data_IF_579805129370
#
_entry.id   IF_579805129370
#
_cell.length_a   1.000
_cell.length_b   1.000
_cell.length_c   1.000
_cell.angle_alpha   90.00
_cell.angle_beta   90.00
_cell.angle_gamma   90.00
#
_symmetry.space_group_name_H-M   'P 1'
#
loop_
_entity.id
_entity.type
_entity.pdbx_description
1 polymer ?
#
# COMPACT_ATOMS: atom_id res chain seq x y z
N UNK A 1 -15.77 -35.53 -42.22
CA UNK A 1 -16.18 -33.72 -42.42
C UNK A 1 -16.39 -33.05 -41.32
N UNK A 2 -15.07 -32.76 -40.49
CA UNK A 2 -15.33 -31.39 -39.72
C UNK A 2 -16.03 -30.22 -40.06
N UNK A 3 -17.12 -29.36 -39.98
CA UNK A 3 -17.59 -28.92 -40.58
C UNK A 3 -16.94 -27.35 -40.41
N UNK A 4 -16.28 -26.81 -41.42
CA UNK A 4 -15.70 -25.73 -41.51
C UNK A 4 -16.19 -24.03 -41.06
N UNK A 5 -17.55 -24.63 -40.42
CA UNK A 5 -18.37 -23.19 -39.75
C UNK A 5 -17.89 -22.76 -38.66
N UNK A 6 -17.01 -23.17 -37.47
CA UNK A 6 -16.88 -23.16 -36.36
C UNK A 6 -15.48 -22.57 -36.02
N UNK A 7 -14.58 -22.21 -37.51
CA UNK A 7 -13.53 -21.67 -37.08
C UNK A 7 -13.61 -20.04 -36.41
N UNK A 8 -14.37 -19.33 -36.99
CA UNK A 8 -14.80 -17.32 -36.23
C UNK A 8 -15.20 -18.12 -34.97
N UNK A 9 -15.60 -18.28 -34.63
CA UNK A 9 -16.13 -18.66 -33.53
C UNK A 9 -15.39 -18.66 -32.32
N UNK A 10 -13.93 -19.85 -32.28
CA UNK A 10 -13.10 -20.10 -31.18
C UNK A 10 -12.47 -19.04 -31.44
N UNK A 11 -11.99 -18.51 -32.60
CA UNK A 11 -10.74 -17.50 -32.83
C UNK A 11 -11.10 -16.34 -31.91
N UNK A 12 -12.34 -15.84 -32.08
CA UNK A 12 -13.18 -14.55 -31.41
C UNK A 12 -12.91 -14.89 -29.84
N UNK A 13 -13.36 -16.12 -29.41
CA UNK A 13 -13.09 -16.77 -28.14
C UNK A 13 -11.75 -16.61 -27.70
N UNK A 14 -10.74 -16.63 -28.36
CA UNK A 14 -9.08 -17.02 -27.78
C UNK A 14 -8.96 -15.21 -27.74
N UNK A 15 -9.09 -14.43 -28.56
CA UNK A 15 -8.93 -13.10 -28.50
C UNK A 15 -9.22 -12.47 -27.55
N UNK A 16 -10.93 -13.12 -27.46
CA UNK A 16 -11.12 -12.11 -25.76
C UNK A 16 -10.94 -12.63 -24.88
N UNK A 17 -10.06 -13.73 -24.84
CA UNK A 17 -9.52 -14.09 -23.55
C UNK A 17 -8.07 -13.72 -23.53
N UNK A 18 -7.56 -13.70 -24.53
CA UNK A 18 -5.80 -12.58 -24.75
C UNK A 18 -5.99 -11.37 -24.20
N UNK A 19 -7.55 -10.82 -24.54
CA UNK A 19 -7.47 -9.63 -23.98
C UNK A 19 -7.71 -9.47 -22.94
N UNK A 20 -8.52 -10.13 -22.10
CA UNK A 20 -8.63 -9.96 -20.74
C UNK A 20 -7.65 -10.53 -19.73
N UNK A 21 -6.78 -11.51 -20.40
CA UNK A 21 -5.61 -11.62 -19.62
C UNK A 21 -4.42 -10.32 -19.81
N UNK A 22 -4.51 -9.70 -20.48
CA UNK A 22 -3.68 -9.16 -20.92
C UNK A 22 -3.83 -7.55 -20.00
N UNK A 23 -5.44 -7.17 -20.03
CA UNK A 23 -6.32 -6.13 -19.23
C UNK A 23 -5.66 -6.71 -17.75
N UNK A 24 -6.09 -8.12 -17.16
CA UNK A 24 -5.53 -8.37 -15.74
C UNK A 24 -4.27 -8.28 -15.40
N UNK A 25 -3.20 -8.47 -16.17
CA UNK A 25 -1.44 -8.05 -15.61
C UNK A 25 -1.51 -6.58 -15.50
N UNK A 26 -2.63 -5.65 -16.04
CA UNK A 26 -1.79 -4.37 -15.15
C UNK A 26 -2.68 -4.15 -14.01
N UNK A 27 -3.27 -5.06 -13.73
CA UNK A 27 -4.09 -4.73 -12.58
C UNK A 27 -3.82 -5.35 -10.98
N UNK A 28 -2.30 -6.43 -11.74
CA UNK A 28 -2.00 -7.03 -10.99
C UNK A 28 -0.05 -6.50 -10.13
N UNK A 29 -0.14 -5.39 -11.13
CA UNK A 29 1.51 -4.89 -10.13
C UNK A 29 0.78 -3.50 -9.95
N UNK A 30 1.30 -3.14 -8.86
CA UNK A 30 0.84 -1.59 -8.57
C UNK A 30 1.84 -0.95 -8.99
N UNK A 31 2.76 -1.22 -9.16
CA UNK A 31 3.78 -0.48 -9.46
C UNK A 31 4.72 -0.15 -11.36
N UNK A 32 3.37 -0.97 -12.24
CA UNK A 32 3.42 -1.19 -13.28
C UNK A 32 2.24 0.31 -13.84
N UNK A 33 1.48 1.12 -12.49
CA UNK A 33 0.25 2.25 -13.21
C UNK A 33 1.08 3.13 -13.45
N UNK A 34 0.17 3.47 -14.23
CA UNK A 34 1.21 5.03 -14.81
C UNK A 34 1.39 5.75 -14.26
N UNK A 35 0.00 6.09 -12.92
CA UNK A 35 0.27 6.94 -12.61
C UNK A 35 1.43 6.95 -11.29
N UNK A 36 2.33 5.81 -11.19
CA UNK A 36 3.31 5.57 -10.73
C UNK A 36 4.54 5.89 -10.82
N UNK A 37 4.39 6.05 -12.76
CA UNK A 37 5.75 6.47 -13.51
C UNK A 37 6.28 7.55 -12.83
N UNK A 38 5.37 8.90 -12.61
CA UNK A 38 6.36 9.55 -11.84
C UNK A 38 7.38 9.42 -11.14
N UNK A 39 7.50 8.36 -10.04
CA UNK A 39 8.55 7.61 -9.01
C UNK A 39 9.81 7.41 -9.88
N UNK A 40 9.35 6.59 -11.03
CA UNK A 40 9.91 5.71 -11.70
C UNK A 40 11.10 6.58 -12.96
N UNK A 41 11.12 7.82 -12.85
CA UNK A 41 11.97 8.86 -14.23
C UNK A 41 13.11 8.94 -13.41
N UNK A 42 14.37 7.87 -14.03
CA UNK A 42 15.80 8.00 -13.67
C UNK A 42 16.26 9.11 -13.63
N UNK A 43 15.87 10.12 -14.59
CA UNK A 43 16.46 11.21 -15.04
C UNK A 43 15.85 12.60 -13.89
N UNK A 44 14.85 12.31 -12.83
CA UNK A 44 14.59 12.93 -11.41
C UNK A 44 15.83 12.35 -10.73
N UNK A 45 16.23 11.13 -10.57
CA UNK A 45 17.41 10.78 -9.62
C UNK A 45 18.63 11.36 -10.16
N UNK A 46 19.50 12.24 -9.14
CA UNK A 46 20.56 13.15 -8.95
C UNK A 46 21.55 12.16 -9.70
N UNK A 47 22.81 12.61 -10.47
CA UNK A 47 23.89 11.71 -10.40
C UNK A 47 24.10 10.50 -9.38
N UNK A 48 24.54 9.48 -9.26
CA UNK A 48 24.50 8.37 -8.44
C UNK A 48 25.85 8.24 -7.95
N UNK A 49 26.27 9.17 -6.80
CA UNK A 49 27.73 9.22 -6.60
C UNK A 49 28.18 8.00 -5.49
N UNK A 50 27.61 7.09 -5.41
CA UNK A 50 27.91 5.88 -4.27
C UNK A 50 27.69 4.44 -5.13
N UNK A 51 28.53 3.80 -4.18
CA UNK A 51 28.54 2.60 -4.81
C UNK A 51 27.13 1.61 -4.43
N UNK A 52 26.11 1.19 -5.65
CA UNK A 52 25.16 0.60 -5.15
C UNK A 52 25.22 -1.11 -4.29
N UNK A 53 24.61 -1.98 -3.66
CA UNK A 53 24.22 -3.46 -4.02
C UNK A 53 22.99 -3.74 -4.31
N UNK A 54 22.78 -4.62 -5.11
CA UNK A 54 21.83 -5.66 -5.36
C UNK A 54 21.43 -6.07 -3.87
N UNK A 55 20.29 -5.49 -3.07
CA UNK A 55 20.12 -6.39 -1.56
C UNK A 55 19.17 -7.51 -2.01
N UNK A 56 18.09 -7.13 -2.88
CA UNK A 56 17.00 -8.09 -3.20
C UNK A 56 16.60 -7.85 -4.76
N UNK A 57 16.39 -9.23 -5.12
CA UNK A 57 16.12 -10.14 -6.51
C UNK A 57 14.43 -10.95 -6.25
N UNK A 58 13.28 -10.83 -6.83
CA UNK A 58 12.19 -11.83 -6.92
C UNK A 58 12.26 -12.92 -8.13
N UNK A 59 13.62 -12.84 -8.45
CA UNK A 59 13.79 -14.21 -9.62
C UNK A 59 15.03 -14.58 -9.40
N UNK A 60 14.78 -16.01 -9.24
CA UNK A 60 15.95 -16.68 -9.01
C UNK A 60 17.25 -17.00 -10.08
N UNK A 61 16.89 -16.67 -11.27
CA UNK A 61 17.94 -16.48 -12.56
C UNK A 61 17.91 -14.90 -13.18
N UNK A 62 19.05 -14.55 -13.66
CA UNK A 62 18.66 -13.38 -14.65
C UNK A 62 20.12 -13.02 -15.26
N UNK A 63 20.10 -14.28 -16.67
CA UNK A 63 20.85 -13.72 -17.43
C UNK A 63 22.40 -12.58 -17.61
N UNK A 64 21.38 -11.36 -17.45
CA UNK A 64 21.73 -9.77 -17.04
C UNK A 64 22.97 -9.74 -16.49
N UNK A 65 22.27 -10.02 -15.21
CA UNK A 65 22.73 -9.66 -14.18
C UNK A 65 23.57 -11.00 -13.31
N UNK A 66 24.51 -12.05 -14.07
CA UNK A 66 25.09 -13.15 -13.85
C UNK A 66 24.91 -13.94 -12.61
N UNK A 67 23.39 -14.41 -13.58
CA UNK A 67 22.62 -15.76 -13.34
C UNK A 67 22.12 -15.70 -12.08
N UNK A 68 22.45 -16.48 -11.25
CA UNK A 68 22.10 -17.23 -9.93
C UNK A 68 22.86 -16.11 -8.99
N UNK A 69 23.69 -15.45 -9.05
CA UNK A 69 24.31 -15.09 -8.20
C UNK A 69 23.37 -13.48 -6.88
N UNK A 70 23.41 -13.79 -5.76
CA UNK A 70 22.83 -13.40 -5.01
C UNK A 70 23.33 -11.83 -4.47
N UNK A 71 24.57 -11.79 -5.09
CA UNK A 71 25.01 -10.32 -4.39
C UNK A 71 25.52 -9.44 -5.79
N UNK A 72 25.00 -8.68 -6.40
CA UNK A 72 25.30 -8.06 -7.44
C UNK A 72 25.96 -6.05 -7.43
N UNK A 73 27.37 -5.79 -6.95
CA UNK A 73 27.78 -4.58 -6.39
C UNK A 73 27.96 -3.88 -7.89
N UNK A 74 27.39 -3.12 -8.17
CA UNK A 74 27.16 -2.00 -8.95
C UNK A 74 28.56 -0.90 -8.37
N UNK A 75 29.27 -0.97 -9.20
CA UNK A 75 30.68 -0.34 -9.08
C UNK A 75 30.49 1.02 -10.02
N UNK A 76 30.40 1.98 -9.57
CA UNK A 76 30.51 3.34 -10.16
C UNK A 76 31.96 3.32 -11.67
N UNK A 77 31.36 3.74 -12.51
CA UNK A 77 32.08 4.36 -13.52
C UNK A 77 32.24 5.86 -13.91
N UNK A 78 33.36 6.92 -13.26
CA UNK A 78 33.13 8.14 -13.59
C UNK A 78 33.31 7.92 -15.10
N UNK A 79 32.73 8.20 -16.08
CA UNK A 79 33.06 8.92 -17.24
C UNK A 79 32.32 9.60 -17.54
N UNK A 80 32.77 11.67 -17.07
CA UNK A 80 32.01 12.36 -17.74
C UNK A 80 32.10 12.29 -19.34
N UNK A 81 30.92 12.06 -20.24
CA UNK A 81 30.64 12.53 -21.55
C UNK A 81 29.31 12.02 -22.06
N UNK A 82 28.31 12.77 -21.95
CA UNK A 82 27.34 12.01 -22.90
C UNK A 82 26.17 11.30 -22.50
N UNK A 83 25.08 10.66 -21.99
CA UNK A 83 23.62 10.28 -22.34
C UNK A 83 23.61 8.36 -21.69
N UNK A 84 24.99 7.75 -21.68
CA UNK A 84 25.29 6.87 -21.27
C UNK A 84 26.04 6.69 -19.95
N UNK A 85 25.59 5.94 -18.74
CA UNK A 85 25.50 5.60 -17.77
C UNK A 85 26.62 4.13 -18.00
N UNK A 86 27.68 4.06 -18.43
CA UNK A 86 28.59 2.67 -17.92
C UNK A 86 28.16 1.93 -16.55
N UNK A 87 27.76 0.78 -16.44
CA UNK A 87 28.15 0.26 -14.94
C UNK A 87 28.73 -0.70 -14.92
N UNK A 88 29.73 -0.97 -14.03
CA UNK A 88 30.62 -1.78 -13.98
C UNK A 88 30.50 -3.12 -13.11
N UNK A 89 29.49 -3.98 -13.48
CA UNK A 89 29.26 -5.18 -12.61
C UNK A 89 30.36 -5.88 -11.88
N UNK A 90 30.57 -6.30 -10.88
CA UNK A 90 31.41 -6.95 -10.17
C UNK A 90 30.24 -8.36 -9.68
N UNK A 91 30.98 -9.75 -9.33
CA UNK A 91 30.41 -11.12 -9.30
C UNK A 91 31.39 -11.61 -8.07
N UNK A 92 30.46 -12.26 -6.95
CA UNK A 92 31.19 -13.37 -6.42
C UNK A 92 30.37 -14.57 -6.71
N UNK A 93 31.06 -15.55 -7.32
CA UNK A 93 30.23 -16.85 -7.06
C UNK A 93 30.10 -17.68 -5.68
N UNK A 94 28.99 -18.00 -5.60
CA UNK A 94 28.76 -19.06 -4.83
C UNK A 94 27.94 -20.41 -5.48
N UNK A 95 29.03 -21.81 -5.49
CA UNK A 95 28.12 -22.42 -6.54
C UNK A 95 27.17 -23.45 -5.72
N UNK A 96 26.13 -23.85 -7.30
CA UNK A 96 24.88 -24.76 -7.08
C UNK A 96 23.33 -25.02 -6.87
N UNK A 97 22.62 -24.76 -7.91
CA UNK A 97 21.41 -25.25 -7.42
C UNK A 97 20.87 -25.48 -9.16
N UNK A 98 20.39 -26.94 -9.03
CA UNK A 98 19.58 -27.39 -10.86
C UNK A 98 18.32 -27.59 -10.78
N UNK A 99 17.65 -26.79 -11.66
CA UNK A 99 16.49 -27.01 -11.63
C UNK A 99 15.83 -28.20 -12.11
N UNK A 100 14.54 -28.88 -11.65
CA UNK A 100 13.46 -29.52 -11.48
C UNK A 100 12.90 -29.72 -13.14
N UNK A 101 13.13 -29.90 -13.86
CA UNK A 101 11.60 -29.86 -14.94
C UNK A 101 10.74 -30.80 -14.29
N UNK A 102 9.31 -30.17 -14.19
CA UNK A 102 8.22 -30.90 -15.13
C UNK A 102 7.43 -31.00 -16.21
N UNK A 103 7.02 -32.00 -16.22
CA UNK A 103 6.80 -32.57 -17.58
C UNK A 103 5.01 -32.50 -17.57
N UNK A 104 4.69 -31.48 -18.61
CA UNK A 104 2.92 -31.66 -18.66
C UNK A 104 2.77 -32.34 -19.60
N UNK A 105 2.16 -33.50 -18.90
CA UNK A 105 1.43 -34.40 -19.51
C UNK A 105 0.04 -34.42 -20.83
N UNK A 106 0.15 -34.09 -21.82
CA UNK A 106 -1.13 -33.50 -22.97
C UNK A 106 -1.68 -35.23 -22.82
N UNK A 107 -2.79 -35.11 -22.33
CA UNK A 107 -3.72 -36.23 -22.65
C UNK A 107 -4.60 -35.82 -23.38
N UNK A 108 -4.72 -36.52 -24.61
CA UNK A 108 -5.30 -36.04 -25.91
C UNK A 108 -6.26 -37.06 -25.70
N UNK A 109 -7.37 -37.39 -25.85
CA UNK A 109 -8.74 -37.71 -25.83
C UNK A 109 -10.03 -36.31 -26.25
N UNK A 110 -10.54 -36.77 -27.90
CA UNK A 110 -11.48 -36.48 -28.27
C UNK A 110 -12.80 -35.78 -28.27
N UNK A 111 -13.48 -35.78 -26.96
CA UNK A 111 -14.34 -35.65 -26.69
C UNK A 111 -14.44 -34.70 -25.24
N UNK A 112 -13.66 -34.31 -24.46
CA UNK A 112 -13.17 -33.41 -23.41
C UNK A 112 -13.47 -32.17 -23.60
N UNK A 113 -14.00 -31.24 -24.20
CA UNK A 113 -13.71 -29.51 -24.44
C UNK A 113 -14.73 -29.23 -23.50
N UNK A 114 -16.14 -29.64 -23.21
CA UNK A 114 -17.09 -28.95 -22.49
C UNK A 114 -17.10 -28.89 -20.83
N UNK A 115 -16.96 -30.13 -20.70
CA UNK A 115 -16.77 -30.09 -19.34
C UNK A 115 -15.61 -29.44 -18.48
N UNK A 116 -14.25 -29.94 -19.36
CA UNK A 116 -13.40 -28.65 -18.96
C UNK A 116 -13.19 -27.39 -19.16
N UNK A 117 -13.36 -26.22 -20.01
CA UNK A 117 -14.25 -24.96 -19.86
C UNK A 117 -14.94 -24.96 -18.73
N UNK A 118 -16.12 -25.31 -18.94
CA UNK A 118 -16.60 -25.35 -17.79
C UNK A 118 -16.19 -25.43 -16.29
N UNK A 119 -15.70 -26.17 -15.92
CA UNK A 119 -14.58 -26.51 -14.60
C UNK A 119 -14.00 -25.45 -14.81
N UNK A 120 -13.11 -25.01 -15.49
CA UNK A 120 -11.92 -23.98 -15.91
C UNK A 120 -12.92 -22.58 -15.71
N UNK A 121 -13.54 -22.01 -16.30
CA UNK A 121 -14.49 -21.12 -16.13
C UNK A 121 -15.37 -21.15 -14.65
N UNK A 122 -16.04 -21.77 -13.48
CA UNK A 122 -15.98 -21.93 -12.56
C UNK A 122 -15.18 -22.16 -11.27
N UNK A 123 -14.12 -22.71 -11.68
CA UNK A 123 -12.97 -22.20 -10.84
C UNK A 123 -12.28 -21.02 -11.26
N UNK A 124 -12.75 -20.22 -12.29
CA UNK A 124 -12.18 -18.87 -12.76
C UNK A 124 -12.94 -17.67 -11.66
N UNK A 125 -14.45 -18.03 -11.94
CA UNK A 125 -15.69 -17.60 -11.10
C UNK A 125 -15.19 -17.95 -9.86
N UNK A 126 -14.71 -18.27 -9.08
CA UNK A 126 -14.70 -18.81 -7.73
C UNK A 126 -13.62 -17.99 -7.04
N UNK A 127 -12.50 -18.24 -7.81
CA UNK A 127 -11.47 -17.02 -7.53
C UNK A 127 -11.37 -15.66 -7.76
N UNK A 128 -12.27 -14.97 -8.48
CA UNK A 128 -12.44 -14.11 -8.90
C UNK A 128 -13.47 -13.16 -8.60
N UNK A 129 -14.75 -14.05 -7.81
CA UNK A 129 -15.97 -13.44 -7.19
C UNK A 129 -15.88 -13.00 -5.56
N UNK A 130 -14.38 -13.96 -5.23
CA UNK A 130 -14.93 -13.40 -3.65
C UNK A 130 -13.30 -12.75 -2.89
N UNK A 131 -12.20 -12.46 -3.58
CA UNK A 131 -11.25 -11.90 -3.50
C UNK A 131 -10.66 -10.47 -3.87
N UNK A 132 -12.13 -9.59 -3.00
CA UNK A 132 -10.68 -8.42 -3.38
C UNK A 132 -8.86 -8.76 -2.39
N UNK A 133 -8.18 -8.81 -3.45
CA UNK A 133 -6.68 -9.59 -2.52
C UNK A 133 -6.40 -8.23 -2.29
N UNK A 134 -6.78 -7.52 -1.38
CA UNK A 134 -6.17 -6.42 -1.02
C UNK A 134 -4.33 -6.97 -0.96
N UNK A 135 -3.73 -5.93 -1.89
CA UNK A 135 -2.38 -6.50 -1.60
C UNK A 135 -1.35 -6.57 -0.30
N UNK A 136 -1.56 -6.10 0.43
CA UNK A 136 -1.56 -5.59 1.73
C UNK A 136 -2.28 -6.73 3.26
N UNK A 137 -2.99 -7.37 2.53
CA UNK A 137 -3.88 -8.15 3.49
C UNK A 137 -2.89 -9.80 3.15
N UNK A 138 -1.72 -10.12 2.48
CA UNK A 138 -0.95 -10.89 2.58
C UNK A 138 -0.33 -11.47 3.81
N UNK A 139 -0.04 -12.03 4.18
CA UNK A 139 0.74 -12.10 5.93
C UNK A 139 1.81 -11.92 5.62
N UNK A 140 3.10 -11.99 4.44
CA UNK A 140 4.30 -11.96 4.50
C UNK A 140 4.32 -10.33 4.74
N UNK A 141 3.49 -9.21 4.02
CA UNK A 141 3.88 -7.84 4.30
C UNK A 141 3.60 -7.60 6.25
N UNK A 142 3.30 -7.92 6.68
CA UNK A 142 2.87 -7.98 8.38
C UNK A 142 3.85 -7.17 8.90
N UNK A 143 4.84 -7.30 8.34
CA UNK A 143 6.42 -6.38 9.08
C UNK A 143 6.56 -5.52 8.87
N UNK A 144 5.43 -4.61 7.93
CA UNK A 144 5.79 -3.16 7.47
C UNK A 144 4.17 -2.83 7.84
N UNK A 145 3.56 -3.76 8.87
CA UNK A 145 1.92 -2.58 9.14
C UNK A 145 1.94 -3.07 10.60
N UNK A 146 3.04 -3.50 11.31
CA UNK A 146 3.13 -3.96 13.35
C UNK A 146 3.48 -1.95 13.71
N UNK A 147 2.12 -1.66 14.49
CA UNK A 147 1.99 -0.32 14.63
C UNK A 147 2.23 -0.30 16.26
N UNK A 148 2.53 -1.58 17.10
CA UNK A 148 3.09 -2.02 18.11
C UNK A 148 4.18 -1.90 18.19
N UNK A 149 5.23 -1.71 16.91
CA UNK A 149 6.73 -1.64 16.65
C UNK A 149 7.71 -0.35 16.74
N UNK A 150 6.27 0.38 16.57
CA UNK A 150 6.78 2.19 16.79
C UNK A 150 6.16 2.36 18.08
N UNK A 151 6.41 1.85 19.58
CA UNK A 151 6.31 1.88 21.02
C UNK A 151 5.45 3.42 21.13
N UNK A 152 5.51 4.15 22.07
CA UNK A 152 4.62 5.25 22.42
C UNK A 152 4.81 6.41 21.18
N UNK A 153 3.62 6.54 20.42
CA UNK A 153 3.92 7.73 19.44
C UNK A 153 4.35 8.85 20.35
N UNK A 154 5.33 9.19 20.43
CA UNK A 154 5.38 10.64 20.79
C UNK A 154 5.03 12.10 20.54
N UNK A 155 4.77 12.12 19.63
CA UNK A 155 4.23 13.08 18.53
C UNK A 155 2.92 13.00 17.64
N UNK A 156 2.15 14.22 17.72
CA UNK A 156 0.56 13.82 17.09
C UNK A 156 1.22 13.35 15.36
N UNK A 157 0.05 13.22 14.83
CA UNK A 157 0.01 13.07 13.67
C UNK A 157 -0.94 14.01 12.62
N UNK A 158 -0.71 14.31 11.58
CA UNK A 158 -1.53 15.06 10.67
C UNK A 158 -2.29 14.10 9.97
N UNK A 159 -3.38 14.38 9.41
CA UNK A 159 -4.27 13.64 8.32
C UNK A 159 -3.72 13.94 7.27
N UNK A 160 -2.59 13.96 5.74
CA UNK A 160 -2.27 14.79 4.84
C UNK A 160 -3.37 15.05 3.74
N UNK A 161 -3.78 13.95 3.65
CA UNK A 161 -4.54 13.56 2.53
C UNK A 161 -4.94 12.16 2.38
N UNK A 162 -6.12 12.05 1.61
CA UNK A 162 -7.12 10.60 1.65
C UNK A 162 -7.76 10.77 0.36
N UNK A 163 -8.19 9.55 -0.10
CA UNK A 163 -8.93 8.95 -1.49
C UNK A 163 -10.33 9.11 -1.40
N UNK A 164 -10.79 9.56 -0.22
CA UNK A 164 -12.38 9.88 -0.32
C UNK A 164 -12.49 11.42 0.11
N UNK A 165 -14.30 11.62 -0.16
CA UNK A 165 -14.33 13.68 -0.06
C UNK A 165 -14.56 13.55 1.69
N UNK A 166 -15.53 12.59 2.30
CA UNK A 166 -15.98 12.69 2.87
C UNK A 166 -16.07 11.62 4.06
N UNK A 167 -15.80 11.68 5.01
CA UNK A 167 -15.69 10.77 6.29
C UNK A 167 -16.16 11.23 7.82
N UNK A 168 -17.48 10.93 7.84
CA UNK A 168 -18.17 10.94 9.22
C UNK A 168 -17.59 10.43 10.29
N UNK A 169 -16.22 10.08 10.39
CA UNK A 169 -15.55 9.85 11.51
C UNK A 169 -14.46 10.84 11.89
N UNK A 170 -13.92 11.64 10.51
CA UNK A 170 -12.98 12.62 11.30
C UNK A 170 -13.88 14.23 10.27
N UNK A 171 -14.92 14.42 10.84
CA UNK A 171 -15.22 15.43 11.18
C UNK A 171 -16.12 16.06 9.59
N UNK A 172 -16.48 15.27 9.14
CA UNK A 172 -17.00 15.42 7.65
C UNK A 172 -16.31 15.18 6.24
N UNK A 173 -16.07 16.74 5.73
CA UNK A 173 -15.72 17.20 5.24
C UNK A 173 -14.96 18.44 5.29
N UNK A 174 -14.26 18.45 6.77
CA UNK A 174 -13.21 19.46 7.41
C UNK A 174 -11.96 18.97 7.05
N UNK A 175 -11.01 20.03 7.57
CA UNK A 175 -9.58 19.99 6.96
C UNK A 175 -8.63 20.13 8.17
N UNK A 176 -7.61 19.74 8.59
CA UNK A 176 -6.36 19.79 9.77
C UNK A 176 -6.82 18.80 11.13
N UNK A 177 -7.35 17.55 10.16
CA UNK A 177 -7.29 16.22 11.18
C UNK A 177 -6.06 16.10 11.76
N UNK A 178 -6.01 15.92 12.68
CA UNK A 178 -5.01 15.40 13.98
C UNK A 178 -5.09 15.12 14.98
N UNK A 179 -4.49 13.83 14.96
CA UNK A 179 -4.63 12.11 16.25
C UNK A 179 -3.54 12.56 16.97
N UNK A 180 -3.93 12.64 18.20
CA UNK A 180 -3.11 12.02 19.59
C UNK A 180 -3.04 11.40 20.61
N UNK A 181 -2.40 10.89 20.80
CA UNK A 181 -2.05 9.50 21.94
C UNK A 181 -2.35 10.23 23.48
N UNK A 182 -3.39 11.05 24.10
CA UNK A 182 -3.51 11.46 25.23
C UNK A 182 -2.36 10.22 26.43
N UNK A 183 -2.60 9.43 26.20
CA UNK A 183 -2.16 7.98 27.64
C UNK A 183 -1.44 7.04 26.95
N UNK A 184 -0.23 6.57 26.91
CA UNK A 184 0.94 5.19 26.88
C UNK A 184 0.19 4.33 27.96
N UNK A 185 -1.28 3.91 28.11
CA UNK A 185 -1.40 2.45 28.88
C UNK A 185 -1.53 1.77 28.01
N UNK A 186 -0.70 0.67 28.27
CA UNK A 186 -0.16 -0.37 27.43
C UNK A 186 -0.24 -0.26 26.05
N UNK A 187 0.61 -0.34 25.12
CA UNK A 187 0.45 0.07 23.58
C UNK A 187 -0.80 -0.53 22.88
N UNK A 188 -1.60 -1.63 23.30
CA UNK A 188 -2.76 -2.03 22.62
C UNK A 188 -3.51 -1.45 23.14
N UNK A 189 -4.28 -0.37 23.55
CA UNK A 189 -5.44 0.21 24.37
C UNK A 189 -5.07 2.20 24.81
N UNK A 190 -4.92 2.26 23.93
CA UNK A 190 -4.81 3.82 24.45
C UNK A 190 -6.02 4.67 24.38
N UNK A 191 -5.79 5.81 25.41
CA UNK A 191 -6.51 6.97 25.20
C UNK A 191 -6.21 7.64 24.01
N UNK A 192 -7.52 8.76 23.15
CA UNK A 192 -7.19 9.07 21.86
C UNK A 192 -7.81 10.72 21.90
N UNK A 193 -6.97 11.03 21.66
CA UNK A 193 -7.81 12.67 21.22
C UNK A 193 -7.60 13.18 19.41
N UNK A 194 -8.82 12.69 18.62
CA UNK A 194 -8.67 13.36 17.15
C UNK A 194 -9.62 14.72 17.36
N UNK A 195 -8.62 15.10 16.63
CA UNK A 195 -9.42 16.86 15.86
C UNK A 195 -9.18 17.24 15.17
N UNK A 196 -9.92 18.16 14.45
CA UNK A 196 -10.46 18.84 13.02
C UNK A 196 -10.58 20.09 13.14
N UNK A 197 -10.45 20.82 12.34
CA UNK A 197 -10.93 22.24 11.98
C UNK A 197 -11.93 22.53 10.60
N UNK A 198 -12.44 23.71 11.10
CA UNK A 198 -13.74 24.14 10.27
C UNK A 198 -13.24 25.56 10.36
N UNK A 199 -13.30 26.15 8.82
CA UNK A 199 -12.64 27.75 8.60
C UNK A 199 -13.94 28.39 9.33
N UNK A 200 -13.27 29.46 10.32
CA UNK A 200 -14.45 30.30 11.11
C UNK A 200 -14.47 29.87 12.02
N UNK A 201 -14.62 28.57 12.64
CA UNK A 201 -15.26 27.85 13.91
C UNK A 201 -14.38 27.20 14.34
N UNK A 202 -13.28 27.78 14.65
CA UNK A 202 -11.95 26.93 15.15
C UNK A 202 -11.87 25.28 15.02
N UNK A 203 -11.02 24.72 15.91
CA UNK A 203 -10.55 23.35 16.49
C UNK A 203 -11.99 22.48 16.65
N UNK A 204 -12.91 21.18 16.35
CA UNK A 204 -13.60 20.44 17.18
C UNK A 204 -12.55 19.41 17.55
N UNK A 205 -12.85 18.63 18.60
CA UNK A 205 -11.96 17.40 18.97
C UNK A 205 -13.55 16.46 19.71
N UNK A 206 -12.88 15.03 19.68
CA UNK A 206 -13.55 13.90 20.27
C UNK A 206 -12.46 12.86 21.27
N UNK A 207 -12.83 12.74 22.13
CA UNK A 207 -11.95 11.70 22.63
C UNK A 207 -12.33 10.25 22.29
N UNK A 208 -11.49 9.41 22.66
CA UNK A 208 -11.46 7.73 22.49
C UNK A 208 -10.84 6.85 22.68
N UNK A 209 -11.03 5.80 22.56
CA UNK A 209 -10.19 4.67 22.80
C UNK A 209 -9.50 4.15 21.03
N UNK A 210 -8.35 4.34 20.98
CA UNK A 210 -8.26 3.28 19.87
C UNK A 210 -7.65 1.87 20.45
N UNK A 211 -7.77 0.65 19.88
CA UNK A 211 -7.55 -0.52 20.19
C UNK A 211 -6.77 -1.20 19.64
N UNK A 212 -5.43 -1.87 19.81
CA UNK A 212 -4.79 -2.58 18.57
C UNK A 212 -5.03 -3.85 18.66
N UNK A 213 -5.36 -4.77 17.61
CA UNK A 213 -5.61 -5.92 17.18
C UNK A 213 -4.57 -6.47 15.93
N UNK A 214 -4.76 -7.66 15.92
CA UNK A 214 -4.52 -8.21 14.31
C UNK A 214 -5.33 -8.52 13.56
N UNK A 215 -5.32 -8.24 12.39
CA UNK A 215 -6.38 -9.33 11.16
C UNK A 215 -5.97 -9.93 10.75
N UNK A 216 -7.50 -10.86 10.47
CA UNK A 216 -7.12 -12.67 10.11
C UNK A 216 -6.07 -13.03 9.86
N UNK A 217 -5.28 -14.16 9.99
CA UNK A 217 -3.71 -14.88 10.00
C UNK A 217 -2.83 -13.90 10.35
N UNK A 218 -3.05 -12.65 11.07
CA UNK A 218 -1.61 -11.80 11.34
C UNK A 218 -1.48 -12.22 12.35
N UNK A 219 0.15 -12.04 12.63
CA UNK A 219 0.60 -11.52 14.27
C UNK A 219 0.82 -10.27 14.71
N UNK A 220 1.00 -9.63 13.37
CA UNK A 220 1.35 -7.79 13.72
C UNK A 220 0.21 -7.22 14.25
N UNK A 221 0.19 -5.88 14.78
CA UNK A 221 -0.84 -5.33 16.02
C UNK A 221 -1.33 -4.32 14.36
N UNK A 222 -1.95 -4.70 13.60
CA UNK A 222 -2.52 -3.61 12.62
C UNK A 222 -4.02 -3.55 12.43
N UNK A 223 -4.66 -4.02 12.75
CA UNK A 223 -5.74 -3.69 12.95
C UNK A 223 -6.64 -2.62 14.35
N UNK A 224 -6.62 -1.24 13.77
CA UNK A 224 -7.31 -0.37 14.56
C UNK A 224 -8.76 -0.57 14.69
N UNK A 225 -8.99 -0.31 16.38
CA UNK A 225 -10.74 0.04 16.37
C UNK A 225 -10.53 0.98 17.34
N UNK A 226 -11.18 2.59 16.56
CA UNK A 226 -11.17 3.56 17.61
C UNK A 226 -12.94 3.41 17.93
N UNK A 227 -12.92 4.08 19.01
CA UNK A 227 -14.15 4.30 20.03
C UNK A 227 -14.43 5.86 20.37
N UNK A 228 -15.52 6.33 20.14
CA UNK A 228 -15.86 7.65 20.51
C UNK A 228 -16.45 7.73 22.29
N UNK A 229 -16.15 8.41 23.26
CA UNK A 229 -16.71 8.80 24.10
C UNK A 229 -18.16 9.30 24.32
N UNK A 230 -18.10 10.51 23.28
CA UNK A 230 -19.24 10.91 23.20
C UNK A 230 -20.16 10.26 22.38
N UNK A 231 -19.95 10.13 21.14
CA UNK A 231 -20.87 9.07 20.29
C UNK A 231 -20.78 7.69 20.62
N UNK A 232 -21.81 6.94 20.08
CA UNK A 232 -21.79 5.66 20.03
C UNK A 232 -20.89 4.83 18.90
N UNK A 233 -20.01 5.27 18.20
CA UNK A 233 -19.66 4.79 17.07
C UNK A 233 -18.32 4.39 17.37
N UNK A 234 -18.01 3.06 16.90
CA UNK A 234 -17.32 2.13 16.51
C UNK A 234 -16.84 1.99 15.06
N UNK A 235 -15.32 2.54 14.77
CA UNK A 235 -14.92 2.20 13.54
C UNK A 235 -13.21 1.61 13.45
N UNK A 236 -13.50 0.58 12.24
CA UNK A 236 -11.90 0.52 12.04
C UNK A 236 -11.44 0.14 10.54
N UNK A 237 -9.94 0.44 10.98
CA UNK A 237 -9.15 0.54 9.77
C UNK A 237 -8.07 -0.23 10.31
N UNK A 238 -7.17 -0.91 9.07
CA UNK A 238 -6.07 -1.58 8.96
C UNK A 238 -5.08 -0.84 8.79
N UNK A 239 -3.91 -0.74 9.08
CA UNK A 239 -2.36 -0.66 8.36
C UNK A 239 -2.04 -0.90 7.13
N UNK A 240 -2.00 -0.45 6.17
CA UNK A 240 -1.33 -0.82 4.90
C UNK A 240 0.64 -0.93 5.19
N UNK A 241 0.72 0.30 6.01
CA UNK A 241 1.89 0.83 5.52
C UNK A 241 2.48 1.63 7.06
N UNK A 242 3.67 1.47 7.74
CA UNK A 242 3.74 2.25 8.85
C UNK A 242 5.11 2.15 9.14
N UNK A 243 6.12 3.13 8.93
CA UNK A 243 7.54 3.75 9.56
C UNK A 243 7.14 4.81 10.87
N UNK A 244 8.13 4.40 11.57
CA UNK A 244 7.74 4.92 12.72
C UNK A 244 8.09 6.40 12.81
N UNK A 245 9.15 7.35 12.01
CA UNK A 245 9.85 8.75 11.87
C UNK A 245 9.01 8.89 10.44
N UNK A 246 8.42 8.49 9.28
CA UNK A 246 8.10 8.66 8.73
C UNK A 246 6.51 9.34 8.31
N UNK A 247 5.66 7.91 8.30
CA UNK A 247 3.94 8.11 8.29
C UNK A 247 3.68 7.12 8.31
N UNK A 248 2.18 6.99 8.36
CA UNK A 248 1.11 5.87 8.11
C UNK A 248 0.31 5.91 6.98
N UNK A 249 0.00 4.84 6.88
CA UNK A 249 -0.49 4.54 6.15
C UNK A 249 -2.44 3.07 6.12
N UNK A 250 -3.29 4.06 6.38
CA UNK A 250 -4.37 3.15 6.52
C UNK A 250 -5.83 3.20 5.41
N UNK A 251 -6.32 2.05 6.09
CA UNK A 251 -7.58 1.20 4.90
C UNK A 251 -8.45 1.66 5.74
N UNK A 252 -9.57 2.52 5.22
CA UNK A 252 -10.93 2.68 6.40
C UNK A 252 -11.98 1.96 5.29
N UNK A 253 -12.19 0.99 6.04
CA UNK A 253 -13.61 -0.21 5.57
C UNK A 253 -14.62 0.09 5.64
N UNK A 254 -14.68 1.13 6.52
CA UNK A 254 -16.35 2.24 6.42
C UNK A 254 -16.37 3.16 5.02
N UNK A 255 -15.26 3.27 4.13
CA UNK A 255 -15.04 4.57 3.83
C UNK A 255 -14.65 3.82 1.90
N UNK A 256 -15.20 4.73 1.17
CA UNK A 256 -15.32 4.23 -0.17
C UNK A 256 -15.41 2.81 -0.63
N UNK A 257 -16.66 2.04 -0.14
CA UNK A 257 -16.86 0.49 -0.08
C UNK A 257 -15.71 -0.37 -0.08
N UNK A 258 -14.67 0.11 1.23
CA UNK A 258 -14.14 -0.57 1.46
C UNK A 258 -12.67 -0.14 1.00
N UNK A 259 -11.89 0.74 -0.47
CA UNK A 259 -11.47 1.12 -0.24
C UNK A 259 -10.64 2.58 -0.33
N UNK A 260 -11.37 3.17 0.76
CA UNK A 260 -10.73 4.32 1.73
C UNK A 260 -9.61 4.49 1.83
N UNK A 261 -8.45 5.12 1.37
CA UNK A 261 -7.35 5.22 2.25
C UNK A 261 -7.00 7.10 2.82
N UNK A 262 -6.01 6.75 3.94
CA UNK A 262 -5.61 7.61 4.63
C UNK A 262 -4.29 7.79 4.31
N UNK A 263 -3.34 8.97 3.88
CA UNK A 263 -2.02 9.32 4.66
C UNK A 263 -1.61 9.92 5.74
N UNK A 264 -0.95 9.49 6.69
CA UNK A 264 -0.56 10.49 7.99
C UNK A 264 0.88 10.75 8.04
N UNK A 265 0.93 12.22 8.47
CA UNK A 265 2.11 12.06 8.65
C UNK A 265 2.35 12.93 10.19
N UNK A 266 3.77 12.69 11.01
CA UNK A 266 4.21 13.85 12.27
C UNK A 266 4.14 14.59 11.91
N UNK A 267 3.84 15.66 13.12
CA UNK A 267 3.67 17.05 13.10
C UNK A 267 5.06 17.89 12.53
N UNK A 268 6.30 17.20 12.85
CA UNK A 268 7.66 17.22 12.40
C UNK A 268 7.76 17.31 10.91
N UNK A 269 7.13 16.69 10.22
CA UNK A 269 7.59 16.44 8.41
C UNK A 269 6.05 17.09 7.64
N UNK A 270 5.38 17.57 8.65
CA UNK A 270 3.74 18.58 7.76
C UNK A 270 4.13 19.28 6.72
N UNK A 271 5.26 20.34 7.63
CA UNK A 271 5.98 21.60 6.46
C UNK A 271 6.97 21.24 5.38
N UNK A 272 7.47 20.08 5.45
CA UNK A 272 8.28 20.06 4.54
C UNK A 272 8.06 19.52 3.24
N UNK A 273 6.62 19.79 2.37
CA UNK A 273 6.02 20.01 1.08
C UNK A 273 6.56 18.47 0.39
N UNK A 274 7.15 17.03 0.89
CA UNK A 274 7.98 16.58 0.43
C UNK A 274 7.44 15.25 0.02
N UNK A 275 7.31 14.92 -1.54
CA UNK A 275 7.10 13.61 -2.35
C UNK A 275 7.85 12.83 -2.08
N UNK A 276 7.46 11.57 -1.11
CA UNK A 276 8.46 10.70 -0.43
C UNK A 276 8.19 9.25 -0.89
N UNK A 277 8.67 7.98 -0.01
CA UNK A 277 8.20 6.78 -0.50
C UNK A 277 6.80 6.60 0.30
N UNK A 278 6.38 7.32 0.86
CA UNK A 278 4.85 6.93 1.40
C UNK A 278 4.02 7.38 0.84
N UNK A 279 4.35 8.41 -0.17
CA UNK A 279 3.43 9.19 -1.46
C UNK A 279 3.32 7.88 -2.43
N UNK A 280 4.50 7.67 -2.78
CA UNK A 280 4.71 6.56 -3.82
C UNK A 280 3.76 4.83 -3.14
N UNK A 281 3.99 4.02 -1.90
CA UNK A 281 2.93 3.77 -1.56
C UNK A 281 1.55 3.74 -1.58
N UNK A 282 1.40 4.96 -1.42
CA UNK A 282 0.00 5.10 -1.17
C UNK A 282 -0.60 5.28 -2.43
N UNK A 283 0.20 5.99 -3.34
CA UNK A 283 -0.61 5.48 -4.89
C UNK A 283 -0.74 4.00 -5.50
N UNK A 284 0.41 3.28 -5.03
CA UNK A 284 0.47 2.00 -5.42
C UNK A 284 -0.72 1.11 -4.96
N UNK A 285 -0.70 1.62 -3.93
CA UNK A 285 -1.70 0.32 -2.92
C UNK A 285 -3.67 1.53 -2.99
N UNK A 286 -3.42 2.60 -2.96
CA UNK A 286 -4.57 3.46 -2.77
C UNK A 286 -5.00 3.76 -3.99
N UNK A 287 -4.42 4.11 -5.02
CA UNK A 287 -4.66 4.88 -6.35
C UNK A 287 -4.06 6.40 -6.30
N UNK A 288 -3.76 6.95 -7.24
CA UNK A 288 -3.05 8.36 -7.30
C UNK A 288 -4.58 8.91 -7.06
N UNK A 289 -5.93 8.98 -7.15
CA UNK A 289 -6.91 10.00 -8.03
C UNK A 289 -7.74 9.52 -7.53
N UNK A 290 -8.65 9.98 -6.87
CA UNK A 290 -8.93 11.40 -6.58
C UNK A 290 -7.95 10.81 -5.25
N UNK A 291 -6.96 12.37 -4.74
CA UNK A 291 -6.71 12.84 -3.36
C UNK A 291 -7.01 14.36 -2.84
N UNK A 292 -7.96 14.15 -2.11
CA UNK A 292 -8.36 15.00 -1.07
C UNK A 292 -7.46 15.71 0.34
N UNK A 293 -6.95 16.43 -0.01
CA UNK A 293 -5.47 16.93 1.06
C UNK A 293 -6.34 17.74 2.12
N UNK A 294 -6.10 16.95 3.06
CA UNK A 294 -7.36 17.39 4.78
C UNK A 294 -5.81 18.35 5.50
N UNK A 295 -4.54 18.48 4.83
CA UNK A 295 -3.41 19.29 5.81
C UNK A 295 -3.55 20.50 4.91
N UNK A 296 -2.48 21.33 5.45
CA UNK A 296 -2.15 22.68 4.64
C UNK A 296 -1.14 23.70 5.67
N UNK A 297 -0.64 24.49 5.36
CA UNK A 297 0.44 25.23 6.28
C UNK A 297 -1.44 26.29 7.33
N UNK A 298 -2.11 26.24 6.77
CA UNK A 298 -3.12 27.18 8.08
C UNK A 298 -3.49 25.93 8.97
N UNK A 299 -3.20 24.79 8.58
CA UNK A 299 -3.59 23.78 10.28
C UNK A 299 -2.59 24.37 11.09
N UNK A 300 -1.27 25.05 10.99
CA UNK A 300 -0.17 24.99 12.23
C UNK A 300 -1.43 26.50 12.96
N UNK A 301 -1.81 26.95 12.31
CA UNK A 301 -2.22 28.49 12.59
C UNK A 301 -3.64 28.29 13.64
N UNK A 302 -3.96 27.01 13.12
CA UNK A 302 -5.70 27.17 13.95
C UNK A 302 -5.27 26.92 15.67
N UNK A 303 -5.68 28.17 16.30
CA UNK A 303 -5.14 28.11 17.96
C UNK A 303 -5.83 26.51 18.51
N UNK A 304 -5.17 25.70 19.33
CA UNK A 304 -5.47 24.79 19.97
C UNK A 304 -6.35 25.31 21.01
N UNK A 305 -7.69 24.88 20.73
CA UNK A 305 -8.47 25.56 22.07
C UNK A 305 -7.83 24.60 23.17
N UNK A 306 -8.06 25.38 24.85
CA UNK A 306 -7.53 25.11 25.85
C UNK A 306 -7.98 23.53 26.18
N UNK A 307 -7.36 22.49 25.39
CA UNK A 307 -7.62 21.12 25.82
C UNK A 307 -7.32 20.70 27.01
N UNK A 308 -7.43 19.96 28.17
CA UNK A 308 -6.87 19.85 29.14
C UNK A 308 -6.24 18.07 28.74
N UNK A 309 -5.19 17.98 29.05
CA UNK A 309 -4.51 16.45 28.37
C UNK A 309 -4.76 15.62 29.58
N UNK A 310 -5.85 16.18 30.24
CA UNK A 310 -7.11 15.44 31.29
C UNK A 310 -8.02 15.09 30.59
N UNK A 311 -8.54 13.82 30.58
CA UNK A 311 -10.03 13.91 29.74
C UNK A 311 -11.39 14.50 31.07
N UNK A 312 -12.10 15.26 30.29
CA UNK A 312 -12.86 15.55 31.09
C UNK A 312 -13.49 14.72 32.06
N UNK A 313 -14.00 13.28 31.88
CA UNK A 313 -14.35 12.20 33.32
C UNK A 313 -12.94 11.42 33.87
N UNK A 314 -11.47 12.10 33.94
CA UNK A 314 -10.85 11.80 34.71
C UNK A 314 -10.30 12.32 36.43
N UNK A 315 -12.23 13.25 36.69
CA UNK A 315 -11.90 13.30 37.71
C UNK A 315 -13.14 12.88 39.10
#
# INVERSE_FOLDING_TARGET
MISRSNLPVVTIAIFAFLLVVNFAGAYFYPELKPYVQKYQDVQRCGPMYEDYYLVYRNYLYDSQYGGTTRCVKFHKIVHQTGLHALTKISWASFSACIPLYLHLIMISRSNLPVVTIAIFAFVLVLNFAGAYFYPELKPYVQKYQDVQRCGPMYEDYYLVYRNYVYDSQYGGTTRCVKFHKIVHQTDLHALTKISWATSGFGRRYMHGHDTLTSTPGYTARNLHTITSHHEPAAWNHHTIYIDCTSCYIGRHHYARNGYGCSLWRPVSLISQNRTDYCDFIFDAVCGSSPKYYISDPACERVPEMLVTSKAPWSQ
#
